data_IF_720757210571
#
_entry.id   IF_720757210571
#
_cell.length_a   1.000
_cell.length_b   1.000
_cell.length_c   1.000
_cell.angle_alpha   90.00
_cell.angle_beta   90.00
_cell.angle_gamma   90.00
#
_symmetry.space_group_name_H-M   'P 1'
#
loop_
_entity.id
_entity.type
_entity.pdbx_description
1 polymer ?
#
# COMPACT_ATOMS: atom_id res chain seq x y z
N UNK A 1 8.88 -7.78 2.26
CA UNK A 1 9.03 -6.53 3.36
C UNK A 1 7.91 -6.67 3.76
N UNK A 2 7.43 -5.80 4.99
CA UNK A 2 5.82 -5.36 5.48
C UNK A 2 6.36 -4.13 5.99
N UNK A 3 4.92 -3.25 5.39
CA UNK A 3 5.13 -1.76 5.67
C UNK A 3 4.02 -1.91 7.08
N UNK A 4 4.23 -0.84 8.33
CA UNK A 4 4.01 -1.16 9.68
C UNK A 4 3.69 0.48 9.35
N UNK A 5 2.32 0.75 9.93
CA UNK A 5 2.14 2.36 10.57
C UNK A 5 2.79 2.34 11.53
N UNK A 6 3.12 3.83 11.62
CA UNK A 6 3.94 4.49 12.74
C UNK A 6 2.62 5.26 13.44
N UNK A 7 3.37 6.29 14.57
CA UNK A 7 2.68 6.79 15.68
C UNK A 7 1.94 7.57 14.58
N UNK A 8 2.92 8.31 14.08
CA UNK A 8 1.89 9.70 13.46
C UNK A 8 0.71 9.30 11.81
N UNK A 9 0.45 7.80 12.10
CA UNK A 9 -0.27 7.69 11.03
C UNK A 9 -1.68 7.50 11.84
N UNK A 10 -2.38 8.30 11.43
CA UNK A 10 -3.81 8.73 12.14
C UNK A 10 -5.14 7.68 11.51
N UNK A 11 -4.92 6.78 10.59
CA UNK A 11 -5.82 6.44 9.57
C UNK A 11 -5.64 5.08 9.69
N UNK A 12 -4.65 4.34 10.30
CA UNK A 12 -4.72 2.47 10.41
C UNK A 12 -3.94 2.23 11.42
N UNK A 13 -4.77 1.04 12.36
CA UNK A 13 -4.03 0.87 13.67
C UNK A 13 -2.99 0.44 14.21
N UNK A 14 -1.98 0.92 14.71
CA UNK A 14 -0.59 0.90 15.16
C UNK A 14 -0.05 -0.75 15.38
N UNK A 15 0.91 -1.44 15.47
CA UNK A 15 1.59 -2.76 16.17
C UNK A 15 1.34 -3.82 15.31
N UNK A 16 0.22 -3.86 13.94
CA UNK A 16 0.23 -4.83 12.86
C UNK A 16 0.95 -4.25 11.86
N UNK A 17 0.85 -5.15 10.67
CA UNK A 17 1.70 -4.29 9.32
C UNK A 17 0.16 -4.26 8.31
N UNK A 18 0.42 -3.24 7.81
CA UNK A 18 -1.18 -3.08 6.93
C UNK A 18 -0.86 -3.35 5.20
N UNK A 19 0.41 -3.11 4.92
CA UNK A 19 0.97 -4.18 3.44
C UNK A 19 1.73 -4.98 3.81
N UNK A 20 2.04 -6.13 2.69
CA UNK A 20 3.13 -6.79 2.70
C UNK A 20 3.41 -6.81 1.24
N UNK A 21 5.29 -6.63 0.97
CA UNK A 21 5.70 -5.98 -0.21
C UNK A 21 5.83 -7.96 -1.07
N UNK A 22 5.66 -7.71 -1.90
CA UNK A 22 5.98 -8.71 -2.50
C UNK A 22 6.03 -9.25 -4.13
N UNK A 23 7.59 -9.05 -4.18
CA UNK A 23 8.28 -8.09 -5.47
C UNK A 23 7.82 -6.95 -5.62
N UNK A 24 7.15 -6.54 -6.67
CA UNK A 24 6.75 -5.02 -6.64
C UNK A 24 5.70 -4.58 -6.13
N UNK A 25 4.74 -5.20 -5.96
CA UNK A 25 3.45 -5.25 -5.19
C UNK A 25 3.18 -5.34 -3.94
N UNK A 26 2.15 -4.40 -3.62
CA UNK A 26 2.08 -4.09 -2.05
C UNK A 26 0.58 -4.34 -1.69
N UNK A 27 0.47 -5.71 -1.07
CA UNK A 27 -0.94 -6.62 -0.46
C UNK A 27 -1.51 -5.60 0.40
N UNK A 28 -2.32 -5.03 0.48
CA UNK A 28 -3.22 -5.14 1.83
C UNK A 28 -2.91 -6.37 2.92
N UNK A 29 -2.91 -6.05 4.26
CA UNK A 29 -3.14 -7.24 4.74
C UNK A 29 -4.51 -7.31 5.71
N UNK A 30 -5.08 -8.32 6.33
CA UNK A 30 -6.38 -8.24 7.21
C UNK A 30 -6.40 -7.26 7.89
N UNK A 31 -5.60 -6.69 8.48
CA UNK A 31 -5.10 -5.56 9.58
C UNK A 31 -5.06 -4.13 8.46
N UNK A 32 -5.66 -3.69 7.26
CA UNK A 32 -5.44 -2.65 6.66
C UNK A 32 -6.90 -2.50 7.11
N UNK A 33 -7.27 -1.05 6.72
CA UNK A 33 -8.55 -0.67 7.14
C UNK A 33 -9.29 0.04 6.05
N UNK A 34 -8.51 0.18 5.09
CA UNK A 34 -8.57 0.94 3.77
C UNK A 34 -9.02 0.70 2.23
N UNK A 35 -8.53 -0.91 2.52
CA UNK A 35 -8.14 -1.22 1.19
C UNK A 35 -8.28 -3.02 1.88
N UNK A 36 -9.43 -3.63 0.57
CA UNK A 36 -9.97 -4.83 0.71
C UNK A 36 -8.52 -5.87 0.75
N UNK A 37 -7.84 -6.66 1.54
CA UNK A 37 -7.25 -7.94 1.42
C UNK A 37 -7.36 -8.88 0.43
N UNK A 38 -6.08 -9.47 -0.07
CA UNK A 38 -6.35 -10.42 -1.24
C UNK A 38 -5.54 -10.04 -2.42
N UNK A 39 -5.95 -8.98 -2.86
CA UNK A 39 -5.10 -8.10 -4.14
C UNK A 39 -4.31 -7.41 -4.10
N UNK A 40 -3.22 -6.92 -5.24
CA UNK A 40 -2.18 -6.02 -5.02
C UNK A 40 -2.78 -4.58 -5.29
N UNK A 41 -2.89 -3.72 -4.15
CA UNK A 41 -3.41 -1.92 -4.61
C UNK A 41 -2.50 -1.09 -4.83
N UNK A 42 -1.25 -1.50 -4.92
CA UNK A 42 -0.26 -0.92 -5.27
C UNK A 42 0.91 -1.33 -6.26
N UNK A 43 1.42 -0.87 -7.11
CA UNK A 43 2.68 -1.72 -7.64
C UNK A 43 3.84 -0.66 -7.49
N UNK A 44 5.48 -1.09 -7.60
CA UNK A 44 6.35 -0.38 -7.55
C UNK A 44 6.74 -0.35 -9.15
N UNK A 45 6.80 1.50 -9.83
CA UNK A 45 7.85 1.11 -10.99
C UNK A 45 8.57 2.41 -11.13
N UNK A 46 9.95 2.10 -10.55
CA UNK A 46 10.99 2.76 -10.59
C UNK A 46 10.97 3.27 -8.68
N UNK A 47 11.13 4.53 -9.10
CA UNK A 47 10.78 4.91 -7.62
C UNK A 47 9.32 5.81 -7.21
N UNK A 48 7.90 4.96 -8.01
CA UNK A 48 6.98 5.64 -8.13
C UNK A 48 6.01 4.23 -7.55
N UNK A 49 4.95 4.77 -6.77
CA UNK A 49 3.89 3.86 -6.56
C UNK A 49 2.64 3.99 -7.33
N UNK A 50 2.23 2.89 -8.09
CA UNK A 50 1.12 3.30 -8.72
C UNK A 50 -0.33 2.37 -8.21
N UNK A 51 -1.63 2.77 -8.44
CA UNK A 51 -2.70 1.97 -7.90
C UNK A 51 -3.10 1.14 -8.88
N UNK A 52 -3.41 0.03 -8.51
CA UNK A 52 -3.90 -0.73 -9.33
C UNK A 52 -5.22 -0.83 -9.74
N UNK A 53 -5.97 -1.79 -10.44
CA UNK A 53 -7.13 -1.42 -10.58
C UNK A 53 -7.93 -2.43 -9.84
N UNK A 54 -7.58 -2.75 -8.15
CA UNK A 54 -8.13 -2.81 -7.14
C UNK A 54 -7.79 -2.25 -6.16
N UNK A 55 -6.71 -0.95 -6.63
CA UNK A 55 -6.94 0.43 -5.73
C UNK A 55 -8.54 0.73 -5.42
N UNK A 56 -9.56 1.10 -4.08
CA UNK A 56 -10.39 1.67 -4.48
C UNK A 56 -10.34 3.15 -3.81
N UNK A 57 -9.35 3.47 -3.76
CA UNK A 57 -9.10 4.79 -2.94
C UNK A 57 -8.59 5.74 -3.96
N UNK A 58 -7.49 5.24 -4.85
CA UNK A 58 -6.61 6.04 -5.81
C UNK A 58 -6.67 5.78 -7.06
N UNK A 59 -6.80 6.58 -8.03
CA UNK A 59 -7.63 6.21 -9.35
C UNK A 59 -6.60 6.00 -10.18
N UNK A 60 -6.50 4.36 -10.77
CA UNK A 60 -5.80 3.66 -11.46
C UNK A 60 -5.07 4.68 -12.50
N UNK A 61 -4.03 4.13 -13.16
CA UNK A 61 -3.04 5.10 -14.62
C UNK A 61 -1.98 6.36 -14.08
N UNK A 62 -1.97 6.62 -13.17
CA UNK A 62 -1.22 7.72 -12.67
C UNK A 62 -0.24 7.63 -10.96
N UNK A 63 0.84 7.97 -11.13
CA UNK A 63 2.21 7.43 -10.03
C UNK A 63 1.15 8.14 -8.42
N UNK A 64 0.89 7.78 -7.44
CA UNK A 64 0.66 8.63 -6.27
C UNK A 64 1.13 8.91 -4.79
N UNK A 65 2.53 8.10 -5.39
CA UNK A 65 3.47 8.21 -4.20
C UNK A 65 5.08 8.44 -5.09
N UNK A 66 6.11 8.81 -4.47
CA UNK A 66 7.34 8.84 -4.90
C UNK A 66 8.38 8.22 -3.74
N UNK A 67 8.84 7.16 -4.03
CA UNK A 67 9.36 6.79 -3.08
C UNK A 67 11.13 7.12 -2.96
N UNK A 68 11.28 7.78 -1.55
CA UNK A 68 12.74 7.93 -1.72
C UNK A 68 13.60 7.66 -0.80
N UNK A 69 15.21 7.80 -0.79
CA UNK A 69 16.07 6.89 0.35
C UNK A 69 16.10 7.79 0.90
#
# INVERSE_FOLDING_TARGET
MKAYPTVNNQRDGFGLPVYEVRGQKLYPTVHNQRDAFGLPVYEVRGQKLYPTVHNQRDAFGRPVFELRA
#
